data_IF_480559039078
#
_entry.id   IF_480559039078
#
_cell.length_a   1.000
_cell.length_b   1.000
_cell.length_c   1.000
_cell.angle_alpha   90.00
_cell.angle_beta   90.00
_cell.angle_gamma   90.00
#
_symmetry.space_group_name_H-M   'P 1'
#
loop_
_entity.id
_entity.type
_entity.pdbx_description
1 polymer ?
#
# COMPACT_ATOMS: atom_id res chain seq x y z
N UNK A 1 -5.15 17.11 17.55
CA UNK A 1 -3.88 16.62 16.38
C UNK A 1 -4.17 15.24 16.06
N UNK A 2 -3.86 15.08 14.51
CA UNK A 2 -4.85 13.59 14.10
C UNK A 2 -4.45 13.61 12.72
N UNK A 3 -4.23 12.39 11.68
CA UNK A 3 -4.43 12.21 10.36
C UNK A 3 -6.16 12.23 10.22
N UNK A 4 -6.58 13.59 9.25
CA UNK A 4 -8.13 13.11 9.05
C UNK A 4 -8.30 12.93 7.62
N UNK A 5 -8.67 11.52 7.69
CA UNK A 5 -8.62 10.27 6.40
C UNK A 5 -10.03 9.75 6.74
N UNK A 6 -10.18 9.72 4.86
CA UNK A 6 -11.58 9.01 4.69
C UNK A 6 -11.12 7.79 3.91
N UNK A 7 -12.10 6.60 3.58
CA UNK A 7 -11.66 5.80 3.26
C UNK A 7 -13.20 5.40 2.33
N UNK A 8 -13.21 5.33 0.88
CA UNK A 8 -14.36 4.85 0.73
C UNK A 8 -14.57 4.27 -1.10
N UNK A 9 -15.52 3.69 -1.43
CA UNK A 9 -15.13 2.78 -2.84
C UNK A 9 -15.81 4.24 -3.86
N UNK A 10 -14.87 3.73 -5.20
CA UNK A 10 -15.17 4.58 -6.23
C UNK A 10 -15.71 3.74 -7.39
N UNK A 11 -16.49 4.43 -8.43
CA UNK A 11 -16.72 3.80 -9.31
C UNK A 11 -17.03 4.19 -11.24
N UNK A 12 -16.39 5.20 -10.69
CA UNK A 12 -15.98 6.03 -12.11
C UNK A 12 -15.17 6.58 -12.44
N UNK A 13 -13.90 5.99 -11.74
CA UNK A 13 -12.06 6.30 -11.77
C UNK A 13 -11.70 4.71 -11.51
N UNK A 14 -11.93 3.80 -12.27
CA UNK A 14 -11.55 2.41 -12.02
C UNK A 14 -11.31 1.89 -13.24
N UNK A 15 -9.56 2.00 -12.83
CA UNK A 15 -9.12 0.96 -13.78
C UNK A 15 -9.39 -0.19 -14.34
N UNK A 16 -9.71 -1.28 -13.56
CA UNK A 16 -10.32 -2.47 -14.04
C UNK A 16 -11.14 -2.82 -13.44
N UNK A 17 -12.83 -3.57 -13.64
CA UNK A 17 -13.65 -4.14 -13.09
C UNK A 17 -14.92 -2.99 -12.76
N UNK A 18 -15.62 -2.75 -11.47
CA UNK A 18 -16.46 -2.10 -11.34
C UNK A 18 -16.41 -1.19 -10.50
N UNK A 19 -15.17 -1.62 -9.43
CA UNK A 19 -14.88 -0.66 -8.26
C UNK A 19 -13.23 -0.17 -8.08
N UNK A 20 -12.59 0.34 -7.09
CA UNK A 20 -11.47 1.13 -6.96
C UNK A 20 -11.66 1.30 -5.32
N UNK A 21 -10.71 1.41 -4.59
CA UNK A 21 -10.75 1.62 -3.06
C UNK A 21 -9.72 2.73 -3.08
N UNK A 22 -10.56 3.90 -2.76
CA UNK A 22 -10.14 5.29 -2.71
C UNK A 22 -9.87 5.85 -1.39
N UNK A 23 -8.98 6.25 -0.97
CA UNK A 23 -8.35 6.76 -0.04
C UNK A 23 -8.16 8.52 -0.10
N UNK A 24 -8.25 9.21 0.75
CA UNK A 24 -8.04 10.54 1.08
C UNK A 24 -7.61 10.77 2.39
N UNK A 25 -6.30 11.87 2.42
CA UNK A 25 -5.71 12.12 3.58
C UNK A 25 -5.49 13.14 3.57
N UNK A 26 -5.56 14.49 5.02
CA UNK A 26 -4.55 15.36 5.40
C UNK A 26 -4.44 15.58 6.69
N UNK A 27 -3.98 16.76 7.32
CA UNK A 27 -2.99 16.63 8.30
C UNK A 27 -2.00 15.55 8.80
N UNK A 28 -1.35 14.87 7.67
CA UNK A 28 -0.25 13.96 8.01
C UNK A 28 0.97 14.25 8.90
N UNK A 29 1.56 15.80 8.88
CA UNK A 29 2.64 15.86 9.32
C UNK A 29 3.99 15.08 9.87
N UNK A 30 4.10 14.25 9.01
CA UNK A 30 5.15 12.98 9.44
C UNK A 30 4.61 11.60 10.06
N UNK A 31 2.85 11.69 9.76
CA UNK A 31 1.81 10.39 10.13
C UNK A 31 1.63 9.72 8.98
N UNK A 32 0.97 8.67 8.57
CA UNK A 32 0.49 8.09 7.72
C UNK A 32 -0.95 7.73 7.85
N UNK A 33 -1.74 7.17 6.75
CA UNK A 33 -2.90 6.86 6.20
C UNK A 33 -2.99 5.58 5.97
N UNK A 34 -3.35 4.27 5.98
CA UNK A 34 -2.82 3.23 5.23
C UNK A 34 -4.05 2.08 4.88
N UNK A 35 -3.74 1.46 4.08
CA UNK A 35 -5.21 0.88 3.70
C UNK A 35 -4.68 -0.67 3.97
N UNK A 36 -4.58 -1.33 4.22
CA UNK A 36 -4.33 -2.58 4.95
C UNK A 36 -5.17 -4.22 4.51
N UNK A 37 -4.53 -4.88 3.84
CA UNK A 37 -4.86 -6.47 3.47
C UNK A 37 -4.11 -7.21 4.36
N UNK A 38 -4.73 -8.34 4.99
CA UNK A 38 -3.51 -9.24 5.40
C UNK A 38 -3.87 -10.84 4.47
N UNK A 39 -2.85 -11.65 4.24
CA UNK A 39 -3.16 -12.33 3.52
C UNK A 39 -2.20 -13.94 4.50
N UNK A 40 -2.91 -15.05 4.13
CA UNK A 40 -1.50 -15.89 4.61
C UNK A 40 -0.98 -16.87 3.50
N UNK A 41 0.53 -16.54 3.93
CA UNK A 41 2.20 -16.80 3.10
C UNK A 41 2.90 -18.23 3.64
N UNK A 42 2.94 -19.15 2.53
CA UNK A 42 4.31 -19.63 2.99
C UNK A 42 5.72 -19.02 2.62
N UNK A 43 6.58 -19.74 3.49
CA UNK A 43 7.97 -19.06 3.78
C UNK A 43 8.57 -19.98 2.46
N UNK A 44 9.67 -18.85 1.92
CA UNK A 44 10.64 -19.62 0.87
C UNK A 44 9.68 -19.37 -0.28
N UNK A 45 8.68 -18.90 -0.58
CA UNK A 45 8.08 -19.44 -1.97
C UNK A 45 8.30 -17.51 -2.56
N UNK A 46 8.30 -17.72 -3.49
CA UNK A 46 8.46 -16.20 -4.63
C UNK A 46 7.42 -15.62 -4.58
N UNK A 47 7.18 -14.49 -4.46
CA UNK A 47 6.35 -13.43 -4.58
C UNK A 47 6.84 -12.54 -5.76
N UNK A 48 5.59 -12.11 -6.07
CA UNK A 48 5.73 -10.90 -7.05
C UNK A 48 4.01 -9.84 -6.58
N UNK A 49 4.38 -8.62 -6.39
CA UNK A 49 3.07 -7.35 -5.69
C UNK A 49 3.56 -6.87 -6.38
N UNK A 50 1.99 -6.26 -6.98
CA UNK A 50 1.27 -5.26 -7.52
C UNK A 50 0.73 -4.09 -6.97
N UNK A 51 0.66 -3.05 -7.31
CA UNK A 51 -0.51 -2.27 -7.43
C UNK A 51 -0.62 -1.42 -8.23
N UNK A 52 -1.61 -1.10 -8.72
CA UNK A 52 -2.11 0.20 -9.45
C UNK A 52 -2.82 1.40 -8.67
N UNK A 53 -1.73 2.41 -8.81
CA UNK A 53 -2.60 3.47 -8.26
C UNK A 53 -2.88 4.70 -9.24
N UNK A 54 -3.64 5.30 -9.03
CA UNK A 54 -4.19 6.77 -9.29
C UNK A 54 -4.00 7.94 -8.50
N UNK A 55 -3.52 9.00 -8.50
CA UNK A 55 -2.73 10.05 -7.61
C UNK A 55 -3.72 11.08 -7.89
N UNK A 56 -4.95 11.66 -7.86
CA UNK A 56 -5.78 12.34 -8.12
C UNK A 56 -4.81 14.28 -7.70
N UNK A 57 -4.54 13.71 -6.27
CA UNK A 57 -3.68 15.35 -5.63
C UNK A 57 -3.08 14.87 -4.95
N UNK A 58 -1.84 15.47 -5.15
CA UNK A 58 -0.88 15.11 -3.65
C UNK A 58 0.11 16.40 -3.45
N UNK A 59 0.55 17.14 -2.25
CA UNK A 59 1.13 17.73 -1.67
C UNK A 59 1.90 17.59 -0.66
N UNK A 60 3.12 17.51 0.14
CA UNK A 60 4.05 17.43 1.47
C UNK A 60 3.81 15.99 1.40
N UNK A 61 3.29 14.97 0.42
CA UNK A 61 3.33 13.98 0.45
C UNK A 61 3.53 12.54 0.10
N UNK A 62 3.89 11.26 -0.30
CA UNK A 62 3.85 10.44 -1.17
C UNK A 62 3.36 9.37 -1.01
N UNK A 63 2.74 8.28 -1.91
CA UNK A 63 2.18 7.31 -1.79
C UNK A 63 2.83 6.12 -2.15
N UNK A 64 3.54 5.09 -1.14
CA UNK A 64 3.69 3.24 -1.18
C UNK A 64 3.66 2.15 -1.44
N UNK A 65 3.44 1.35 -1.83
CA UNK A 65 3.46 0.45 -1.37
C UNK A 65 4.44 -0.83 -0.54
N UNK A 66 4.16 -1.06 0.86
CA UNK A 66 4.81 -1.86 1.58
C UNK A 66 4.27 -3.73 1.83
N UNK A 67 5.00 -4.22 2.07
CA UNK A 67 4.81 -5.34 2.64
C UNK A 67 5.24 -6.13 3.54
N UNK A 68 4.79 -6.24 4.81
CA UNK A 68 5.36 -6.73 5.97
C UNK A 68 5.05 -8.30 6.05
N UNK A 69 5.99 -9.11 6.77
CA UNK A 69 5.91 -10.36 6.88
C UNK A 69 5.88 -10.13 8.33
N UNK A 70 5.09 -11.37 9.04
CA UNK A 70 4.78 -11.81 10.24
C UNK A 70 4.94 -13.39 10.67
N UNK A 71 5.96 -13.58 11.63
CA UNK A 71 5.78 -15.02 11.98
C UNK A 71 4.54 -15.03 12.97
N UNK A 72 4.34 -16.56 13.01
CA UNK A 72 2.86 -17.18 14.10
C UNK A 72 2.79 -16.47 15.19
N UNK A 73 3.89 -15.63 15.49
CA UNK A 73 3.84 -14.34 17.20
C UNK A 73 3.17 -13.31 16.77
N UNK A 74 3.46 -12.92 15.46
CA UNK A 74 3.20 -11.45 15.05
C UNK A 74 4.26 -10.80 15.01
N UNK A 75 5.76 -11.35 15.47
CA UNK A 75 7.32 -10.55 15.15
C UNK A 75 7.05 -10.33 13.47
N UNK A 76 7.47 -9.00 13.24
CA UNK A 76 7.94 -8.84 11.83
C UNK A 76 9.33 -9.33 11.73
N UNK A 77 9.08 -10.18 10.58
CA UNK A 77 10.18 -11.09 9.98
C UNK A 77 10.78 -10.72 8.66
N UNK A 78 10.27 -9.51 8.16
CA UNK A 78 10.60 -8.72 6.86
C UNK A 78 9.87 -7.55 6.46
N UNK A 79 10.14 -6.59 5.79
CA UNK A 79 9.54 -4.94 5.53
C UNK A 79 10.32 -4.82 4.26
N UNK A 80 9.98 -5.48 2.92
CA UNK A 80 10.06 -4.56 1.66
C UNK A 80 8.89 -3.36 1.36
N UNK A 81 9.71 -2.73 0.39
CA UNK A 81 8.21 -1.46 0.20
C UNK A 81 8.82 -1.57 -1.41
N UNK A 82 8.28 -0.93 -1.93
CA UNK A 82 8.55 0.06 -2.91
C UNK A 82 8.89 0.93 -3.49
N UNK A 83 9.10 1.49 -4.79
CA UNK A 83 9.42 2.87 -5.23
C UNK A 83 8.46 3.85 -4.36
N UNK A 84 8.23 5.09 -4.28
CA UNK A 84 6.79 5.92 -3.93
C UNK A 84 6.46 6.90 -5.02
N UNK A 85 5.33 7.08 -5.58
CA UNK A 85 4.67 8.38 -6.07
C UNK A 85 4.63 9.58 -5.04
N UNK A 86 5.13 10.97 -5.58
CA UNK A 86 5.76 12.14 -5.03
C UNK A 86 4.64 13.19 -5.84
N UNK A 87 3.83 12.77 -7.11
CA UNK A 87 3.43 13.81 -7.41
C UNK A 87 1.70 13.33 -8.37
N UNK A 88 1.29 14.03 -8.86
CA UNK A 88 -0.12 14.05 -9.35
C UNK A 88 0.14 12.99 -10.56
N UNK A 89 -0.95 11.90 -10.39
CA UNK A 89 -0.63 10.75 -11.63
C UNK A 89 -1.50 10.97 -12.92
N UNK A 90 -1.75 12.44 -12.84
CA UNK A 90 -2.77 13.39 -13.90
C UNK A 90 -3.81 12.20 -14.49
N UNK A 91 -4.53 11.60 -13.75
CA UNK A 91 -5.53 10.12 -14.32
C UNK A 91 -4.86 9.11 -14.85
N UNK A 92 -3.48 8.99 -15.08
CA UNK A 92 -2.95 7.78 -15.19
C UNK A 92 -3.06 6.79 -14.20
N UNK A 93 -2.59 5.48 -14.34
CA UNK A 93 -2.57 4.85 -13.19
C UNK A 93 -0.92 4.10 -13.10
N UNK A 94 -0.11 4.65 -12.21
CA UNK A 94 1.02 3.79 -11.85
C UNK A 94 1.15 2.22 -10.93
N UNK A 95 1.99 1.71 -11.57
CA UNK A 95 2.59 0.60 -11.20
C UNK A 95 3.60 0.87 -10.14
N UNK A 96 2.91 0.56 -8.61
CA UNK A 96 3.75 0.23 -7.47
C UNK A 96 4.16 -1.38 -7.52
N UNK A 97 5.60 -1.85 -7.55
CA UNK A 97 5.88 -3.10 -7.35
C UNK A 97 6.69 -3.54 -6.46
N UNK A 98 7.40 -4.31 -5.79
CA UNK A 98 7.63 -5.12 -5.19
C UNK A 98 7.78 -6.66 -5.44
N UNK A 99 8.93 -7.43 -5.85
CA UNK A 99 8.84 -8.78 -5.63
C UNK A 99 9.97 -9.53 -4.51
N UNK A 100 10.52 -10.69 -4.46
CA UNK A 100 11.59 -11.27 -3.55
C UNK A 100 10.79 -12.96 -3.23
N UNK A 101 11.60 -13.33 -2.12
CA UNK A 101 10.86 -14.60 -1.18
C UNK A 101 10.77 -13.99 -0.28
N UNK A 102 9.06 -15.35 -0.16
CA UNK A 102 9.05 -14.86 1.62
C UNK A 102 9.72 -15.72 2.41
N UNK A 103 10.01 -14.11 3.65
CA UNK A 103 10.79 -14.59 4.45
C UNK A 103 10.67 -15.81 5.84
N UNK A 104 12.00 -16.72 5.79
CA UNK A 104 12.04 -17.72 7.05
C UNK A 104 11.13 -17.31 8.37
N UNK A 105 10.43 -18.41 8.67
CA UNK A 105 9.26 -18.02 9.86
C UNK A 105 8.20 -17.31 9.58
N UNK A 106 8.18 -16.65 7.93
CA UNK A 106 6.54 -15.92 8.16
C UNK A 106 5.47 -16.86 7.55
N UNK A 107 4.54 -16.56 8.62
CA UNK A 107 2.87 -17.04 8.14
C UNK A 107 1.98 -16.57 7.27
N UNK A 108 2.03 -14.99 7.60
CA UNK A 108 1.46 -13.91 6.87
C UNK A 108 2.18 -12.86 6.72
N UNK A 109 1.34 -11.56 5.43
CA UNK A 109 2.01 -11.00 5.00
C UNK A 109 0.86 -9.38 5.11
N UNK A 110 1.28 -8.40 5.49
CA UNK A 110 0.72 -7.13 5.40
C UNK A 110 0.84 -6.61 4.24
N UNK A 111 -0.16 -6.25 2.71
CA UNK A 111 0.14 -5.08 2.27
C UNK A 111 -0.77 -4.09 2.58
N UNK A 112 0.26 -3.41 2.32
CA UNK A 112 -0.04 -2.24 2.79
C UNK A 112 -0.38 -1.17 1.53
N UNK A 113 -0.93 -0.23 1.24
CA UNK A 113 -1.07 1.36 0.62
C UNK A 113 -1.06 1.94 1.10
N UNK A 114 0.27 2.99 1.50
CA UNK A 114 0.35 4.32 2.86
C UNK A 114 0.08 5.13 1.64
N UNK A 115 -0.33 7.15 2.22
CA UNK A 115 0.01 7.73 2.26
C UNK A 115 0.86 8.06 3.45
N UNK A 116 1.74 9.12 3.23
CA UNK A 116 2.54 9.23 4.16
C UNK A 116 3.04 10.98 3.89
N UNK A 117 2.85 11.73 4.44
CA UNK A 117 3.09 13.36 5.06
C UNK A 117 4.41 13.20 5.76
#
# INVERSE_FOLDING_TARGET
DGVIGTYGIEENKVMAGKRAQRMDASSLNGKSMSLMQTVAVEQGKNYVLHSHINVEKISDAKVNLTLGFYDANGKVVGWPASGSINDDTKGEYFVLSTNGVVPQGAVRAAVQVNIIG
#
